data_IF_960500817963
#
_entry.id   IF_960500817963
#
_cell.length_a   1.000
_cell.length_b   1.000
_cell.length_c   1.000
_cell.angle_alpha   90.00
_cell.angle_beta   90.00
_cell.angle_gamma   90.00
#
_symmetry.space_group_name_H-M   'P 1'
#
loop_
_entity.id
_entity.type
_entity.pdbx_description
1 polymer ?
#
# COMPACT_ATOMS: atom_id res chain seq x y z
N UNK A 1 -14.11 -25.31 9.33
CA UNK A 1 -13.11 -25.69 9.60
C UNK A 1 -12.93 -24.30 11.32
N UNK A 2 -12.09 -24.85 12.18
CA UNK A 2 -12.22 -24.05 13.04
C UNK A 2 -11.06 -23.03 13.19
N UNK A 3 -11.51 -21.72 13.01
CA UNK A 3 -10.12 -20.87 13.09
C UNK A 3 -9.71 -20.28 14.34
N UNK A 4 -8.45 -19.85 14.37
CA UNK A 4 -8.29 -19.44 15.17
C UNK A 4 -8.95 -17.76 15.66
N UNK A 5 -8.98 -17.46 17.18
CA UNK A 5 -9.18 -16.23 17.11
C UNK A 5 -9.01 -14.90 16.15
N UNK A 6 -7.79 -15.00 15.70
CA UNK A 6 -7.29 -13.99 14.65
C UNK A 6 -8.50 -14.19 13.46
N UNK A 7 -8.36 -15.70 12.89
CA UNK A 7 -9.04 -15.93 11.62
C UNK A 7 -10.59 -15.92 11.44
N UNK A 8 -11.19 -15.71 12.75
CA UNK A 8 -12.13 -15.82 12.92
C UNK A 8 -12.69 -14.37 12.93
N UNK A 9 -11.99 -13.63 13.24
CA UNK A 9 -11.84 -11.81 13.43
C UNK A 9 -12.09 -11.33 11.74
N UNK A 10 -11.38 -11.80 11.31
CA UNK A 10 -11.29 -11.44 9.91
C UNK A 10 -12.36 -12.07 9.01
N UNK A 11 -13.02 -13.47 9.35
CA UNK A 11 -13.97 -14.41 8.25
C UNK A 11 -15.52 -13.64 8.64
N UNK A 12 -15.44 -12.33 9.97
CA UNK A 12 -16.88 -12.38 10.00
C UNK A 12 -17.60 -11.34 9.36
N UNK A 13 -18.67 -11.82 8.92
CA UNK A 13 -19.25 -11.03 7.92
C UNK A 13 -19.55 -9.25 8.52
N UNK A 14 -19.14 -8.57 7.57
CA UNK A 14 -19.41 -6.86 8.19
C UNK A 14 -19.61 -6.08 6.76
N UNK A 15 -20.27 -4.67 7.24
CA UNK A 15 -20.63 -3.79 5.80
C UNK A 15 -19.48 -3.55 4.94
N UNK A 16 -18.45 -3.50 5.56
CA UNK A 16 -17.39 -3.23 4.43
C UNK A 16 -17.03 -4.27 3.37
N UNK A 17 -17.03 -5.61 4.05
CA UNK A 17 -16.55 -6.81 3.18
C UNK A 17 -17.86 -6.61 2.39
N UNK A 18 -18.97 -6.63 2.53
CA UNK A 18 -20.63 -6.37 1.59
C UNK A 18 -19.84 -5.63 0.71
N UNK A 19 -20.19 -4.16 1.02
CA UNK A 19 -19.27 -3.01 0.11
C UNK A 19 -17.90 -3.27 -0.83
N UNK A 20 -17.81 -4.12 -0.36
CA UNK A 20 -16.28 -4.42 -1.54
C UNK A 20 -16.80 -5.79 -2.59
N UNK A 21 -17.94 -6.51 -2.13
CA UNK A 21 -18.09 -7.54 -2.80
C UNK A 21 -19.07 -7.07 -3.63
N UNK A 22 -19.72 -6.26 -3.57
CA UNK A 22 -20.98 -5.39 -3.92
C UNK A 22 -20.09 -4.41 -5.17
N UNK A 23 -18.81 -3.99 -5.17
CA UNK A 23 -17.95 -2.99 -5.96
C UNK A 23 -17.34 -3.48 -6.97
N UNK A 24 -17.37 -4.89 -6.36
CA UNK A 24 -16.17 -6.41 -7.17
C UNK A 24 -17.56 -6.64 -8.29
N UNK A 25 -18.07 -6.85 -7.67
CA UNK A 25 -19.21 -7.29 -9.14
C UNK A 25 -19.88 -6.65 -10.08
N UNK A 26 -20.21 -4.85 -9.38
CA UNK A 26 -20.85 -3.97 -10.03
C UNK A 26 -19.34 -3.93 -11.17
N UNK A 27 -18.49 -3.54 -10.99
CA UNK A 27 -16.91 -3.70 -12.01
C UNK A 27 -17.12 -4.73 -12.90
N UNK A 28 -17.45 -5.76 -12.60
CA UNK A 28 -17.45 -6.80 -13.43
C UNK A 28 -18.89 -7.59 -14.21
N UNK A 29 -19.78 -6.68 -13.99
CA UNK A 29 -21.39 -7.50 -14.42
C UNK A 29 -21.24 -6.73 -15.70
N UNK A 30 -20.53 -6.47 -16.27
CA UNK A 30 -20.22 -5.63 -17.73
C UNK A 30 -22.06 -4.99 -17.90
N UNK A 31 -22.73 -4.53 -17.08
CA UNK A 31 -23.77 -3.55 -17.00
C UNK A 31 -23.88 -2.04 -17.68
N UNK A 32 -23.84 -1.93 -18.53
CA UNK A 32 -23.64 -0.35 -19.00
C UNK A 32 -24.27 0.87 -18.13
N UNK A 33 -25.40 0.18 -17.81
CA UNK A 33 -26.36 1.21 -16.78
C UNK A 33 -25.45 1.35 -15.08
N UNK A 34 -24.09 0.85 -15.28
CA UNK A 34 -23.87 1.02 -13.74
C UNK A 34 -23.06 2.31 -13.62
N UNK A 35 -22.72 3.24 -12.94
CA UNK A 35 -21.88 4.44 -13.38
C UNK A 35 -20.86 4.17 -11.86
N UNK A 36 -19.58 3.87 -12.17
CA UNK A 36 -18.79 3.61 -10.76
C UNK A 36 -18.32 4.34 -10.34
N UNK A 37 -18.45 5.03 -9.17
CA UNK A 37 -18.26 6.33 -8.62
C UNK A 37 -17.48 5.87 -7.14
N UNK A 38 -17.78 4.84 -6.61
CA UNK A 38 -17.37 4.26 -5.53
C UNK A 38 -16.15 3.82 -5.28
N UNK A 39 -15.03 2.91 -6.41
CA UNK A 39 -14.04 2.87 -6.64
C UNK A 39 -12.60 3.99 -6.27
N UNK A 40 -11.50 3.56 -5.69
CA UNK A 40 -10.34 3.75 -5.39
C UNK A 40 -9.52 3.96 -6.50
N UNK A 41 -9.89 3.46 -7.63
CA UNK A 41 -8.48 3.23 -8.65
C UNK A 41 -8.21 5.20 -9.12
N UNK A 42 -6.98 5.20 -9.19
CA UNK A 42 -6.58 6.53 -10.24
C UNK A 42 -7.01 6.34 -11.85
N UNK A 43 -7.36 7.55 -11.98
CA UNK A 43 -7.50 7.99 -13.59
C UNK A 43 -6.33 7.02 -14.26
N UNK A 44 -6.54 7.44 -15.40
CA UNK A 44 -5.95 6.53 -16.74
C UNK A 44 -5.25 8.00 -17.35
N UNK A 45 -4.01 8.42 -17.01
CA UNK A 45 -3.75 9.77 -17.28
C UNK A 45 -2.66 9.35 -18.83
N UNK A 46 -2.82 9.78 -19.89
CA UNK A 46 -2.07 9.55 -21.04
C UNK A 46 -0.89 9.69 -20.79
N UNK A 47 -0.10 10.77 -20.33
CA UNK A 47 1.01 11.42 -20.71
C UNK A 47 1.86 10.46 -19.41
N UNK A 48 1.37 10.14 -18.31
CA UNK A 48 1.58 9.57 -17.07
C UNK A 48 2.13 8.08 -17.92
N UNK A 49 1.54 7.47 -18.29
CA UNK A 49 1.15 6.10 -18.86
C UNK A 49 2.41 6.34 -19.73
N UNK A 50 2.25 7.05 -21.00
CA UNK A 50 3.96 7.01 -21.75
C UNK A 50 5.09 7.36 -21.04
N UNK A 51 5.37 8.08 -19.52
CA UNK A 51 6.46 7.91 -18.92
C UNK A 51 6.67 6.58 -18.63
N UNK A 52 5.83 5.84 -17.77
CA UNK A 52 5.96 4.79 -17.37
C UNK A 52 6.50 3.84 -18.41
N UNK A 53 6.07 3.46 -19.64
CA UNK A 53 6.01 2.90 -20.82
C UNK A 53 7.82 2.90 -21.62
N UNK A 54 8.01 4.47 -21.26
CA UNK A 54 9.63 4.74 -21.17
C UNK A 54 10.71 4.29 -20.76
N UNK A 55 10.25 4.84 -19.73
CA UNK A 55 11.08 3.92 -18.23
C UNK A 55 11.28 2.05 -18.39
N UNK A 56 10.31 1.84 -18.07
CA UNK A 56 10.11 0.32 -18.70
C UNK A 56 11.00 0.13 -19.73
N UNK A 57 10.91 0.67 -21.09
CA UNK A 57 11.84 -0.07 -22.00
C UNK A 57 13.52 0.62 -21.63
N UNK A 58 13.59 1.35 -20.97
CA UNK A 58 15.10 1.77 -21.05
C UNK A 58 15.23 0.79 -19.86
N UNK A 59 14.77 -0.06 -19.29
CA UNK A 59 15.04 -0.89 -18.12
C UNK A 59 14.73 -2.21 -18.86
N UNK A 60 14.48 -2.38 -20.11
CA UNK A 60 14.76 -3.62 -20.92
C UNK A 60 15.65 -3.38 -22.02
N UNK A 61 16.03 -2.45 -22.08
CA UNK A 61 17.43 -2.29 -22.89
C UNK A 61 18.76 -2.31 -22.01
N UNK A 62 18.51 -1.71 -21.24
CA UNK A 62 19.94 -1.10 -20.12
C UNK A 62 19.99 -3.00 -19.37
N UNK A 63 19.40 -4.22 -19.60
CA UNK A 63 19.20 -5.60 -19.28
C UNK A 63 19.32 -5.71 -17.54
N UNK A 64 18.89 -4.42 -16.97
CA UNK A 64 18.60 -4.73 -15.70
C UNK A 64 16.70 -4.62 -15.01
N UNK A 65 16.28 -5.09 -16.60
CA UNK A 65 14.87 -5.93 -15.84
C UNK A 65 14.80 -6.91 -15.47
N UNK A 66 15.65 -7.82 -15.73
CA UNK A 66 16.14 -9.53 -15.07
C UNK A 66 16.15 -9.59 -13.76
N UNK A 67 16.92 -8.27 -13.09
CA UNK A 67 17.45 -7.79 -11.69
C UNK A 67 15.85 -7.61 -10.58
N UNK A 68 15.12 -6.91 -11.57
CA UNK A 68 13.87 -6.53 -10.64
C UNK A 68 12.63 -7.47 -10.42
N UNK A 69 12.53 -8.24 -11.71
CA UNK A 69 11.76 -9.68 -11.49
C UNK A 69 12.46 -10.74 -10.76
N UNK A 70 14.02 -10.83 -10.92
CA UNK A 70 14.12 -12.28 -10.72
C UNK A 70 15.20 -12.54 -9.69
N UNK A 71 15.13 -11.55 -8.84
CA UNK A 71 15.98 -10.80 -7.75
C UNK A 71 15.10 -10.22 -6.54
N UNK A 72 15.27 -11.53 -5.20
CA UNK A 72 14.68 -10.40 -3.82
C UNK A 72 15.30 -8.99 -3.44
N UNK A 73 14.87 -8.19 -3.02
CA UNK A 73 15.04 -7.05 -2.23
C UNK A 73 15.69 -7.36 -0.93
N UNK A 74 16.35 -6.41 -0.35
CA UNK A 74 16.44 -6.81 1.10
C UNK A 74 15.01 -6.75 2.17
N UNK A 75 14.97 -6.85 3.16
CA UNK A 75 13.65 -6.93 4.35
C UNK A 75 13.06 -5.57 4.03
N UNK A 76 14.04 -4.82 4.09
CA UNK A 76 13.66 -3.41 4.47
C UNK A 76 13.35 -2.86 2.57
N UNK A 77 13.10 -3.86 1.55
CA UNK A 77 12.86 -3.05 0.22
C UNK A 77 14.24 -2.94 -0.48
N UNK A 78 14.16 -1.99 -1.76
CA UNK A 78 15.51 -1.99 -2.68
C UNK A 78 16.13 -0.78 -2.02
N UNK A 79 17.57 -1.08 -1.99
CA UNK A 79 18.30 -0.42 -1.35
C UNK A 79 18.84 1.23 -2.15
N UNK A 80 18.73 0.65 -3.48
CA UNK A 80 18.94 1.84 -4.12
C UNK A 80 17.51 2.77 -4.30
N UNK A 81 16.77 2.75 -4.38
CA UNK A 81 15.25 2.82 -4.29
C UNK A 81 15.23 3.83 -2.93
N UNK A 82 15.50 3.33 -1.50
CA UNK A 82 15.52 3.64 -0.51
C UNK A 82 16.28 4.88 -0.42
N UNK A 83 17.66 4.70 -0.62
CA UNK A 83 19.05 5.42 -0.90
C UNK A 83 18.28 6.92 -2.20
N UNK A 84 18.03 6.58 -3.34
CA UNK A 84 17.31 7.77 -3.70
C UNK A 84 16.21 8.72 -3.44
N UNK A 85 15.01 7.67 -2.63
CA UNK A 85 14.04 8.58 -1.84
C UNK A 85 14.41 9.27 -0.55
N UNK A 86 15.19 8.65 0.09
CA UNK A 86 16.04 9.85 0.87
C UNK A 86 16.55 10.97 0.53
N UNK A 87 17.38 11.14 -0.42
CA UNK A 87 18.35 11.73 -1.42
C UNK A 87 17.14 13.11 -1.69
N UNK A 88 15.97 12.77 -2.42
CA UNK A 88 14.90 13.51 -2.89
C UNK A 88 14.10 14.67 -1.91
N UNK A 89 13.71 13.62 -0.57
CA UNK A 89 13.26 14.34 0.12
C UNK A 89 14.36 15.59 1.10
N UNK A 90 15.58 15.20 0.94
CA UNK A 90 16.33 15.90 1.49
C UNK A 90 16.60 16.68 0.69
N UNK A 91 16.13 17.13 -0.62
CA UNK A 91 16.69 18.29 -1.52
C UNK A 91 15.08 18.86 -1.68
N UNK A 92 13.83 18.02 -1.44
CA UNK A 92 13.26 18.94 -1.67
C UNK A 92 12.40 19.61 0.14
N UNK A 93 12.88 18.55 1.03
CA UNK A 93 11.94 19.63 2.35
C UNK A 93 13.66 19.28 3.33
N UNK A 94 14.72 19.44 2.87
CA UNK A 94 15.56 20.12 3.62
C UNK A 94 15.47 18.61 4.74
N UNK A 95 15.15 17.69 4.71
CA UNK A 95 15.04 16.55 5.83
C UNK A 95 16.63 15.75 5.89
N UNK A 96 16.89 15.97 7.21
CA UNK A 96 18.38 14.96 7.28
C UNK A 96 17.95 13.37 7.15
N UNK A 97 17.75 12.91 6.22
CA UNK A 97 16.90 11.55 5.99
C UNK A 97 18.51 10.71 5.12
N UNK A 98 18.69 9.63 5.60
CA UNK A 98 19.44 8.51 5.24
C UNK A 98 18.15 7.23 4.59
N UNK A 99 18.84 6.65 3.65
CA UNK A 99 18.37 4.83 3.24
C UNK A 99 17.69 4.38 4.86
N UNK A 100 18.32 4.32 5.97
CA UNK A 100 17.76 3.72 7.08
C UNK A 100 16.51 4.28 7.58
N UNK A 101 16.02 5.73 7.21
CA UNK A 101 14.83 6.24 7.76
C UNK A 101 13.62 5.38 6.79
N UNK A 102 13.71 4.87 5.68
CA UNK A 102 12.93 4.26 5.08
C UNK A 102 13.05 3.15 4.50
N UNK A 103 11.60 2.57 4.98
CA UNK A 103 10.78 0.86 4.88
C UNK A 103 10.37 1.19 3.51
N UNK A 104 10.51 -0.38 2.40
CA UNK A 104 9.25 -0.53 1.45
C UNK A 104 8.64 -1.55 2.19
N UNK A 105 7.32 -1.24 2.02
CA UNK A 105 6.15 -2.51 2.06
C UNK A 105 5.49 -2.50 0.93
N UNK A 106 3.93 -3.48 1.00
CA UNK A 106 3.02 -4.30 0.04
C UNK A 106 2.02 -3.46 0.13
N UNK A 107 2.33 -1.69 0.00
CA UNK A 107 1.48 -0.43 -0.40
C UNK A 107 0.99 0.08 1.41
N UNK A 108 0.27 1.09 1.13
CA UNK A 108 0.14 1.32 2.62
C UNK A 108 -0.95 0.96 3.28
N UNK A 109 -1.78 0.30 2.91
CA UNK A 109 -2.67 -0.34 3.78
C UNK A 109 -1.72 -1.43 4.88
N UNK A 110 -1.02 -2.41 4.15
CA UNK A 110 -0.08 -3.46 4.65
C UNK A 110 0.95 -2.46 5.80
N UNK A 111 1.62 -1.50 5.44
CA UNK A 111 2.09 -0.42 6.29
C UNK A 111 1.37 -0.17 8.03
N UNK A 112 0.19 0.38 7.22
CA UNK A 112 -0.60 0.57 8.30
C UNK A 112 -0.99 -0.53 9.41
N UNK A 113 -1.30 -1.64 8.86
CA UNK A 113 -1.59 -2.98 9.61
C UNK A 113 0.01 -3.36 9.99
N UNK A 114 1.10 -2.82 9.66
CA UNK A 114 2.20 -3.38 10.54
C UNK A 114 2.09 -2.43 11.97
N UNK A 115 1.96 -0.86 11.75
CA UNK A 115 2.39 0.33 12.49
C UNK A 115 1.22 -0.10 13.47
N UNK A 116 -0.13 -0.41 13.09
CA UNK A 116 -1.02 -0.33 14.13
C UNK A 116 -1.23 -1.69 14.93
N UNK A 117 -0.22 -3.09 14.83
CA UNK A 117 -0.04 -3.90 15.52
C UNK A 117 1.43 -3.63 16.19
N UNK A 118 2.06 -2.54 15.54
CA UNK A 118 3.27 -2.48 16.51
C UNK A 118 3.29 -1.61 17.67
N UNK A 119 2.16 -0.75 17.19
CA UNK A 119 1.76 0.50 18.28
C UNK A 119 0.64 0.96 19.25
N UNK A 120 -0.36 -0.23 19.10
CA UNK A 120 -1.53 -0.37 19.31
C UNK A 120 -1.57 -1.77 19.70
N UNK A 121 -2.96 -1.95 20.26
CA UNK A 121 -3.13 -3.15 21.27
C UNK A 121 -2.97 -3.43 22.78
N UNK A 122 -3.42 -4.90 22.97
CA UNK A 122 -2.80 -5.05 24.34
C UNK A 122 -1.31 -4.96 24.94
N UNK A 123 -0.30 -4.53 25.30
CA UNK A 123 1.01 -4.42 25.34
C UNK A 123 1.67 -4.93 26.69
N UNK A 124 3.04 -5.34 26.72
CA UNK A 124 3.58 -5.82 28.05
C UNK A 124 3.22 -5.37 29.37
N UNK A 125 3.15 -4.54 29.88
CA UNK A 125 2.51 -4.07 30.71
C UNK A 125 0.95 -4.34 31.15
N UNK A 126 0.29 -4.71 30.40
CA UNK A 126 -1.38 -4.83 30.63
C UNK A 126 -2.11 -4.08 29.84
N UNK A 127 -1.07 -2.70 29.88
CA UNK A 127 -1.97 -1.38 29.69
C UNK A 127 -2.44 -1.69 27.87
N UNK A 128 -3.76 -1.16 27.55
CA UNK A 128 -4.00 -1.09 26.28
C UNK A 128 -3.88 0.19 25.40
N UNK A 129 -3.04 -0.29 24.24
CA UNK A 129 -3.37 1.13 23.30
C UNK A 129 -4.14 1.03 22.35
N UNK A 130 -4.54 2.63 21.77
CA UNK A 130 -5.41 2.73 20.61
C UNK A 130 -4.50 3.61 20.03
N UNK A 131 -4.86 3.82 18.62
CA UNK A 131 -4.33 4.52 17.47
C UNK A 131 -5.67 5.62 17.44
N UNK A 132 -5.01 7.02 17.64
CA UNK A 132 -6.03 8.07 17.97
C UNK A 132 -6.09 9.01 16.06
N UNK A 133 -6.89 8.95 15.74
CA UNK A 133 -7.12 9.68 14.30
C UNK A 133 -7.99 11.29 14.87
N UNK A 134 -6.62 12.28 14.93
CA UNK A 134 -7.20 13.32 15.72
C UNK A 134 -8.76 13.91 14.79
N UNK A 135 -8.34 13.64 13.48
CA UNK A 135 -9.56 14.27 12.69
C UNK A 135 -9.99 13.26 11.59
N UNK A 136 -11.27 13.03 12.29
CA UNK A 136 -11.89 11.95 11.55
C UNK A 136 -12.84 12.63 10.34
N UNK A 137 -12.92 12.12 9.45
CA UNK A 137 -13.90 12.82 7.92
C UNK A 137 -14.87 12.60 8.73
N UNK A 138 -15.15 14.30 8.30
CA UNK A 138 -17.10 14.32 8.23
C UNK A 138 -17.83 13.13 7.58
N UNK A 139 -19.04 12.28 8.28
CA UNK A 139 -19.54 11.23 7.54
C UNK A 139 -20.82 12.47 6.10
#
# INVERSE_FOLDING_TARGET
MDYSNFGTKFTQPNGITQLMEDLGDAKNSNNPNIVMLGGGNPALVLEVNNIFINELQKLVANNTLSNVFGLYDGPTGNDAFRAALAKQLKSEYSWDLTANNIALGNGSQANFFVLFNLLAGSMPDGSHKKVLFPLAPDM
#
